data_IF_960044351654
#
_entry.id   IF_960044351654
#
_cell.length_a   1.000
_cell.length_b   1.000
_cell.length_c   1.000
_cell.angle_alpha   90.00
_cell.angle_beta   90.00
_cell.angle_gamma   90.00
#
_symmetry.space_group_name_H-M   'P 1'
#
loop_
_entity.id
_entity.type
_entity.pdbx_description
1 polymer ?
#
# COMPACT_ATOMS: atom_id res chain seq x y z
N UNK A 1 -2.09 -1.23 -8.50
CA UNK A 1 -3.03 -1.33 -9.52
C UNK A 1 -4.19 -2.09 -10.23
N UNK A 2 -5.03 -2.09 -10.85
CA UNK A 2 -5.68 -3.33 -11.17
C UNK A 2 -5.13 -4.01 -12.57
N UNK A 3 -5.41 -5.42 -12.35
CA UNK A 3 -4.86 -5.94 -13.32
C UNK A 3 -4.96 -6.10 -14.72
N UNK A 4 -6.67 -5.27 -14.98
CA UNK A 4 -6.88 -4.93 -16.48
C UNK A 4 -6.34 -3.88 -17.28
N UNK A 5 -5.98 -3.04 -16.11
CA UNK A 5 -5.54 -1.80 -16.46
C UNK A 5 -3.94 -1.82 -16.23
N UNK A 6 -2.88 -2.76 -15.90
CA UNK A 6 -1.83 -2.68 -15.79
C UNK A 6 -0.39 -2.39 -16.76
N UNK A 7 -0.80 -2.84 -17.91
CA UNK A 7 0.02 -2.57 -18.76
C UNK A 7 0.35 -0.63 -19.19
N UNK A 8 -0.74 -0.19 -19.83
CA UNK A 8 -0.47 0.94 -19.39
C UNK A 8 -0.49 1.89 -17.89
N UNK A 9 -1.12 1.45 -16.98
CA UNK A 9 -0.82 2.35 -15.75
C UNK A 9 0.87 2.26 -15.17
N UNK A 10 1.88 1.34 -15.55
CA UNK A 10 2.65 0.86 -14.95
C UNK A 10 3.05 2.15 -15.68
N UNK A 11 2.72 2.71 -17.38
CA UNK A 11 4.05 3.19 -18.21
C UNK A 11 4.02 5.09 -17.21
N UNK A 12 2.39 4.99 -16.55
CA UNK A 12 1.81 6.08 -16.01
C UNK A 12 2.71 6.41 -14.70
N UNK A 13 3.37 5.81 -14.09
CA UNK A 13 4.16 6.00 -13.24
C UNK A 13 5.89 5.56 -13.25
N UNK A 14 6.28 5.61 -14.65
CA UNK A 14 7.09 5.61 -15.11
C UNK A 14 8.22 6.82 -14.47
N UNK A 15 7.44 7.67 -14.53
CA UNK A 15 8.75 9.10 -14.48
C UNK A 15 9.39 8.90 -12.71
N UNK A 16 9.09 7.74 -12.21
CA UNK A 16 9.53 7.77 -10.88
C UNK A 16 10.93 6.98 -10.84
N UNK A 17 11.21 6.46 -12.38
CA UNK A 17 12.37 5.89 -12.31
C UNK A 17 12.81 3.71 -11.91
N UNK A 18 11.55 3.67 -11.54
CA UNK A 18 11.48 2.39 -11.26
C UNK A 18 10.52 1.66 -11.89
N UNK A 19 10.77 0.47 -13.17
CA UNK A 19 10.09 -0.06 -13.99
C UNK A 19 10.27 -1.67 -13.67
N UNK A 20 9.22 -1.88 -14.86
CA UNK A 20 8.77 -3.48 -14.78
C UNK A 20 9.66 -3.78 -15.99
N UNK A 21 10.59 -5.05 -15.93
CA UNK A 21 11.19 -5.38 -17.39
C UNK A 21 10.44 -5.72 -18.10
N UNK A 22 10.36 -5.99 -19.31
CA UNK A 22 8.95 -6.61 -20.36
C UNK A 22 8.35 -8.09 -19.75
N UNK A 23 10.04 -8.54 -19.64
CA UNK A 23 9.36 -10.41 -19.09
C UNK A 23 8.49 -10.15 -18.14
N UNK A 24 8.91 -9.32 -16.94
CA UNK A 24 8.01 -9.68 -15.78
C UNK A 24 6.62 -8.81 -16.01
N UNK A 25 6.33 -7.75 -17.16
CA UNK A 25 5.23 -7.15 -17.17
C UNK A 25 4.47 -8.18 -18.20
N UNK A 26 4.95 -9.43 -18.80
CA UNK A 26 4.45 -10.26 -19.93
C UNK A 26 3.92 -11.50 -18.72
N UNK A 27 4.77 -11.49 -17.83
CA UNK A 27 4.32 -12.85 -17.24
C UNK A 27 3.36 -12.28 -15.76
N UNK A 28 3.55 -11.19 -15.37
CA UNK A 28 2.46 -10.66 -14.18
C UNK A 28 0.83 -10.58 -14.92
N UNK A 29 0.86 -9.93 -16.46
CA UNK A 29 -0.40 -9.96 -17.14
C UNK A 29 -1.05 -11.52 -16.96
N UNK A 30 -0.50 -12.66 -17.22
CA UNK A 30 -0.92 -13.74 -17.30
C UNK A 30 -1.58 -14.16 -15.66
N UNK A 31 -0.16 -14.16 -15.05
CA UNK A 31 -0.44 -14.66 -13.26
C UNK A 31 -1.35 -14.49 -12.79
N UNK A 32 -1.76 -12.87 -12.90
CA UNK A 32 -2.99 -12.33 -12.50
C UNK A 32 -4.42 -12.81 -12.89
N UNK A 33 -4.51 -13.18 -14.04
CA UNK A 33 -5.65 -13.71 -14.53
C UNK A 33 -5.88 -15.00 -13.91
N UNK A 34 -4.87 -15.91 -13.60
CA UNK A 34 -4.62 -16.96 -13.42
C UNK A 34 -5.13 -17.20 -11.63
N UNK A 35 -4.52 -16.45 -11.14
CA UNK A 35 -4.82 -15.78 -9.49
C UNK A 35 -6.35 -15.68 -9.26
N UNK A 36 -6.79 -14.45 -10.00
CA UNK A 36 -8.30 -14.11 -10.29
C UNK A 36 -8.96 -15.34 -9.92
N UNK A 37 -8.91 -16.37 -11.02
CA UNK A 37 -9.37 -17.85 -11.08
C UNK A 37 -9.42 -18.27 -10.06
N UNK A 38 -8.12 -18.92 -9.82
CA UNK A 38 -8.20 -19.48 -8.95
C UNK A 38 -8.41 -18.99 -7.04
N UNK A 39 -8.14 -18.19 -7.00
CA UNK A 39 -8.54 -17.86 -5.74
C UNK A 39 -9.72 -17.08 -5.53
N UNK A 40 -10.83 -17.25 -6.51
CA UNK A 40 -12.11 -16.54 -7.33
C UNK A 40 -11.91 -15.50 -6.51
N UNK A 41 -11.27 -14.37 -6.68
CA UNK A 41 -11.24 -13.06 -6.14
C UNK A 41 -11.81 -12.10 -7.32
N UNK A 42 -12.83 -10.99 -6.74
CA UNK A 42 -13.32 -9.97 -7.67
C UNK A 42 -12.55 -9.16 -8.30
N UNK A 43 -11.36 -9.22 -7.90
CA UNK A 43 -10.00 -8.13 -8.62
C UNK A 43 -8.86 -8.58 -7.97
N UNK A 44 -8.07 -8.36 -9.02
CA UNK A 44 -6.79 -8.33 -8.68
C UNK A 44 -6.11 -7.65 -9.26
N UNK A 45 -4.90 -6.95 -7.66
CA UNK A 45 -4.10 -5.80 -7.87
C UNK A 45 -2.99 -6.38 -8.00
N UNK A 46 -1.57 -5.32 -9.04
CA UNK A 46 -0.34 -5.36 -8.78
C UNK A 46 -0.31 -4.17 -7.41
N UNK A 47 0.22 -4.77 -6.43
CA UNK A 47 0.48 -3.38 -5.49
C UNK A 47 2.00 -3.35 -5.49
N UNK A 48 2.91 -3.87 -6.07
CA UNK A 48 4.27 -3.75 -5.73
C UNK A 48 5.44 -4.52 -6.14
N UNK A 49 6.83 -4.37 -5.50
CA UNK A 49 7.94 -4.62 -5.79
C UNK A 49 8.40 -4.28 -4.14
N UNK A 50 9.17 -4.84 -3.30
CA UNK A 50 9.66 -4.52 -2.30
C UNK A 50 11.66 -5.36 -2.56
N UNK A 51 12.26 -4.22 -2.48
CA UNK A 51 13.57 -4.98 -2.87
C UNK A 51 14.33 -5.38 -1.92
N UNK A 52 14.97 -6.34 -1.72
CA UNK A 52 15.99 -7.01 -1.03
C UNK A 52 17.33 -7.61 -1.39
N UNK A 53 18.32 -7.15 -1.09
CA UNK A 53 19.52 -7.21 -1.05
C UNK A 53 19.99 -8.09 -2.12
N UNK A 54 19.88 -9.86 -2.20
CA UNK A 54 19.84 -11.10 -3.37
C UNK A 54 18.42 -11.28 -4.15
N UNK A 55 17.96 -10.82 -3.54
CA UNK A 55 16.46 -10.92 -4.43
C UNK A 55 15.58 -10.08 -4.56
N UNK A 56 14.24 -10.24 -5.20
CA UNK A 56 12.58 -8.77 -5.02
C UNK A 56 11.55 -9.65 -4.78
N UNK A 57 11.05 -8.96 -4.16
CA UNK A 57 9.32 -9.36 -4.01
C UNK A 57 8.85 -9.01 -4.87
N UNK A 58 7.78 -9.71 -5.77
CA UNK A 58 6.51 -9.00 -6.23
C UNK A 58 5.27 -9.59 -5.03
N UNK A 59 4.56 -8.33 -5.12
CA UNK A 59 3.33 -8.23 -4.21
C UNK A 59 1.85 -8.38 -5.49
N UNK A 60 1.01 -9.09 -4.84
CA UNK A 60 -0.58 -9.09 -5.69
C UNK A 60 -0.87 -9.19 -4.70
N UNK A 61 -2.35 -8.39 -4.94
CA UNK A 61 -3.43 -8.43 -3.63
C UNK A 61 -4.50 -8.86 -4.59
N UNK A 62 -5.05 -9.93 -3.83
CA UNK A 62 -6.67 -10.41 -4.46
C UNK A 62 -7.81 -9.40 -3.32
N UNK A 63 -8.69 -8.92 -4.11
CA UNK A 63 -9.92 -8.33 -3.32
C UNK A 63 -11.16 -9.30 -3.77
N UNK A 64 -11.67 -9.85 -2.73
CA UNK A 64 -13.06 -10.20 -2.19
C UNK A 64 -14.32 -9.41 -2.41
N UNK A 65 -15.80 -9.47 -1.70
CA UNK A 65 -16.62 -8.66 -2.05
C UNK A 65 -16.35 -7.61 -1.03
N UNK A 66 -15.38 -7.42 -0.18
CA UNK A 66 -15.32 -5.96 0.42
C UNK A 66 -13.92 -5.94 -0.41
N UNK A 67 -14.07 -4.87 -0.86
CA UNK A 67 -12.38 -3.91 -1.34
C UNK A 67 -11.72 -3.32 -0.01
N UNK A 68 -12.44 -3.51 1.38
CA UNK A 68 -10.96 -3.43 2.44
C UNK A 68 -11.21 -4.46 3.34
N UNK A 69 -11.95 -5.35 3.34
CA UNK A 69 -11.80 -6.42 4.47
C UNK A 69 -11.31 -7.47 3.82
N UNK A 70 -11.56 -8.19 2.55
CA UNK A 70 -11.78 -9.15 2.01
C UNK A 70 -10.37 -9.54 0.96
N UNK A 71 -8.65 -8.96 1.60
CA UNK A 71 -7.69 -8.80 1.20
C UNK A 71 -7.39 -10.03 1.05
N UNK A 72 -6.27 -10.33 0.04
CA UNK A 72 -5.03 -11.45 0.23
C UNK A 72 -4.14 -11.07 -0.25
N UNK A 73 -2.91 -10.98 0.60
CA UNK A 73 -1.43 -10.36 -0.30
C UNK A 73 -1.04 -12.09 -0.63
N UNK A 74 -0.26 -11.80 -1.97
CA UNK A 74 0.58 -13.06 -2.41
C UNK A 74 1.42 -12.84 -3.12
N UNK A 75 2.60 -13.09 -2.60
CA UNK A 75 4.60 -12.66 -3.15
C UNK A 75 4.89 -13.59 -4.20
N UNK A 76 5.45 -13.12 -4.95
CA UNK A 76 6.47 -14.27 -6.11
C UNK A 76 7.83 -13.72 -6.29
N UNK A 77 8.86 -14.17 -6.81
CA UNK A 77 10.02 -13.88 -7.18
C UNK A 77 10.47 -13.83 -8.52
N UNK A 78 9.23 -14.52 -9.90
CA UNK A 78 9.08 -14.24 -11.22
C UNK A 78 7.99 -14.32 -12.08
N UNK A 79 6.93 -13.63 -10.79
CA UNK A 79 6.25 -12.62 -11.31
C UNK A 79 4.61 -14.26 -11.63
N UNK A 80 5.27 -15.73 -11.58
CA UNK A 80 4.71 -16.75 -12.17
C UNK A 80 4.16 -17.84 -11.11
N UNK A 81 4.71 -17.97 -10.18
CA UNK A 81 4.54 -18.75 -8.91
C UNK A 81 4.49 -17.85 -7.61
N UNK A 82 3.18 -17.86 -7.52
CA UNK A 82 2.68 -17.30 -6.18
C UNK A 82 2.09 -17.74 -4.84
N UNK A 83 2.91 -17.57 -3.84
CA UNK A 83 2.82 -17.60 -2.59
C UNK A 83 1.70 -16.84 -1.49
N UNK A 84 0.93 -17.22 -1.15
CA UNK A 84 0.04 -16.89 0.06
C UNK A 84 0.93 -16.12 0.87
N UNK A 85 0.94 -14.55 1.49
CA UNK A 85 1.34 -14.28 2.91
C UNK A 85 0.71 -14.79 3.75
N UNK A 86 1.02 -14.59 5.26
CA UNK A 86 0.55 -14.97 6.51
C UNK A 86 0.03 -13.88 6.71
N UNK A 87 -1.34 -13.83 7.28
CA UNK A 87 -1.98 -12.34 7.99
C UNK A 87 -0.79 -11.67 8.85
N UNK A 88 -0.56 -10.49 9.35
CA UNK A 88 -0.01 -9.80 10.08
C UNK A 88 -1.16 -9.52 11.15
N UNK A 89 -1.08 -10.40 12.18
CA UNK A 89 -1.48 -10.23 13.26
C UNK A 89 -0.87 -9.23 14.26
N UNK A 90 -1.03 -8.70 15.12
CA UNK A 90 -0.34 -7.27 15.82
C UNK A 90 0.09 -7.92 16.83
N UNK A 91 0.28 -9.03 17.38
CA UNK A 91 1.82 -9.77 17.80
C UNK A 91 2.89 -10.28 17.12
N UNK A 92 2.33 -10.35 15.63
CA UNK A 92 3.56 -10.49 14.59
C UNK A 92 3.95 -9.27 14.21
N UNK A 93 3.44 -7.92 14.34
CA UNK A 93 4.00 -6.45 13.72
C UNK A 93 4.77 -6.15 15.40
N UNK A 94 4.10 -6.73 16.62
CA UNK A 94 5.44 -6.42 17.24
C UNK A 94 6.58 -7.10 17.77
N UNK A 95 6.61 -8.55 17.07
CA UNK A 95 8.18 -9.22 16.82
C UNK A 95 8.90 -8.88 15.48
N UNK A 96 8.17 -8.00 14.82
CA UNK A 96 9.33 -7.95 13.47
C UNK A 96 9.49 -6.41 13.88
N UNK A 97 8.82 -5.48 14.73
CA UNK A 97 9.41 -4.22 15.07
C UNK A 97 10.14 -4.49 16.19
N UNK A 98 10.23 -5.57 16.67
CA UNK A 98 11.63 -6.12 17.81
C UNK A 98 13.29 -6.35 17.06
N UNK A 99 12.90 -7.24 16.17
CA UNK A 99 13.81 -8.68 15.58
C UNK A 99 14.23 -7.77 14.47
N UNK A 100 13.49 -7.01 13.52
CA UNK A 100 13.75 -6.92 11.99
C UNK A 100 14.13 -5.37 11.76
N UNK A 101 15.23 -5.06 11.69
CA UNK A 101 15.62 -3.90 11.19
C UNK A 101 16.80 -3.84 9.89
N UNK A 102 16.98 -2.76 8.83
CA UNK A 102 17.58 -2.97 7.77
C UNK A 102 16.68 -3.49 6.73
N UNK A 103 17.49 -3.75 5.70
CA UNK A 103 16.84 -3.84 4.34
C UNK A 103 16.96 -5.71 4.35
N UNK A 104 15.99 -5.85 3.02
CA UNK A 104 15.67 -7.01 3.25
C UNK A 104 16.70 -8.27 2.65
N UNK A 105 16.94 -9.61 3.03
CA UNK A 105 18.22 -10.41 2.18
C UNK A 105 17.45 -10.70 0.94
N UNK A 106 16.24 -11.46 0.74
CA UNK A 106 15.70 -11.77 -0.39
C UNK A 106 15.48 -12.64 -0.14
N UNK A 107 15.19 -13.69 0.86
CA UNK A 107 15.13 -15.02 1.05
C UNK A 107 13.87 -14.80 1.89
N UNK A 108 12.80 -15.82 1.98
CA UNK A 108 11.55 -15.69 3.25
C UNK A 108 12.00 -16.78 4.06
N UNK A 109 13.30 -17.76 3.75
CA UNK A 109 13.48 -18.65 5.37
C UNK A 109 14.21 -18.03 5.90
N UNK A 110 14.93 -16.60 5.49
CA UNK A 110 15.98 -15.79 6.40
C UNK A 110 15.34 -15.81 7.86
N UNK A 111 16.06 -15.55 8.99
CA UNK A 111 15.47 -15.34 10.31
C UNK A 111 16.56 -14.51 11.02
N UNK A 112 15.41 -13.31 11.08
CA UNK A 112 16.35 -12.40 12.35
C UNK A 112 16.06 -12.50 13.30
N UNK A 113 17.12 -12.18 14.26
CA UNK A 113 17.74 -12.82 15.18
C UNK A 113 18.03 -11.22 16.14
N UNK A 114 17.13 -11.01 17.26
CA UNK A 114 17.72 -9.71 17.76
C UNK A 114 17.73 -10.77 19.42
N UNK A 115 18.74 -10.43 20.28
CA UNK A 115 18.73 -10.40 21.95
C UNK A 115 18.01 -8.94 22.18
N UNK A 116 16.86 -9.35 22.94
CA UNK A 116 16.22 -8.36 24.05
C UNK A 116 16.90 -8.19 25.12
N UNK A 117 17.75 -7.64 25.39
CA UNK A 117 18.39 -6.89 27.06
C UNK A 117 17.15 -6.16 27.58
N UNK A 118 16.48 -6.53 28.14
CA UNK A 118 15.95 -5.85 29.37
C UNK A 118 16.21 -4.94 30.33
N UNK A 119 16.76 -3.70 29.56
CA UNK A 119 16.93 -2.39 30.45
C UNK A 119 16.76 -2.41 31.65
N UNK A 120 15.88 -2.90 32.31
CA UNK A 120 15.51 -3.38 33.58
C UNK A 120 15.88 -4.49 34.78
N UNK A 121 16.45 -4.34 35.44
CA UNK A 121 16.74 -5.33 36.56
C UNK A 121 18.32 -6.16 36.39
N UNK A 122 19.07 -5.17 37.15
CA UNK A 122 20.26 -6.00 37.13
C UNK A 122 19.83 -6.92 38.20
N UNK A 123 19.62 -7.92 38.57
CA UNK A 123 19.55 -9.15 39.14
C UNK A 123 19.95 -10.30 38.47
N UNK A 124 20.51 -11.38 38.64
CA UNK A 124 20.79 -12.86 38.56
C UNK A 124 19.96 -13.65 38.17
N UNK A 125 20.04 -13.61 36.71
CA UNK A 125 18.66 -14.60 36.18
C UNK A 125 17.63 -14.15 34.92
N UNK A 126 18.23 -13.22 34.14
CA UNK A 126 17.21 -12.51 33.43
C UNK A 126 17.34 -13.11 32.13
N UNK A 127 16.60 -14.26 31.75
CA UNK A 127 16.64 -14.74 30.55
C UNK A 127 16.56 -14.33 29.03
N UNK A 128 17.31 -14.23 28.69
CA UNK A 128 17.59 -13.37 27.61
C UNK A 128 16.52 -14.17 26.07
N UNK A 129 15.19 -13.71 26.11
CA UNK A 129 14.14 -13.29 25.20
C UNK A 129 14.84 -13.29 23.79
N UNK A 130 15.59 -14.31 22.81
CA UNK A 130 15.63 -14.19 21.57
C UNK A 130 14.38 -14.25 20.57
N UNK A 131 14.11 -12.83 20.43
CA UNK A 131 12.73 -13.12 19.07
C UNK A 131 13.33 -13.45 17.79
N UNK A 132 12.80 -14.34 17.38
CA UNK A 132 13.14 -15.05 16.25
C UNK A 132 11.49 -14.75 15.02
N UNK A 133 12.21 -13.94 14.07
CA UNK A 133 10.93 -13.52 12.88
C UNK A 133 11.46 -13.91 11.51
N UNK A 134 10.88 -14.93 10.99
CA UNK A 134 11.51 -15.10 9.35
C UNK A 134 11.25 -13.69 8.73
N UNK A 135 12.18 -14.26 7.21
CA UNK A 135 11.65 -12.80 6.28
C UNK A 135 10.44 -12.59 6.00
N UNK A 136 9.71 -14.02 5.70
CA UNK A 136 7.94 -13.70 5.24
C UNK A 136 7.26 -13.11 5.94
N UNK A 137 7.60 -13.61 7.20
CA UNK A 137 6.66 -12.87 8.48
C UNK A 137 6.84 -11.12 8.43
N UNK A 138 7.91 -10.93 8.15
CA UNK A 138 8.40 -9.33 8.29
C UNK A 138 7.82 -8.98 6.89
N UNK A 139 8.29 -9.28 5.33
CA UNK A 139 7.64 -8.84 4.44
C UNK A 139 5.71 -8.87 4.79
N UNK A 140 5.14 -10.22 5.26
CA UNK A 140 3.58 -9.74 5.28
C UNK A 140 3.06 -8.50 6.10
N UNK A 141 4.11 -8.21 7.74
CA UNK A 141 3.79 -7.22 8.41
C UNK A 141 4.27 -5.94 7.32
N UNK A 142 5.30 -5.57 6.60
CA UNK A 142 5.79 -4.80 6.20
C UNK A 142 4.59 -4.20 5.06
N UNK A 143 4.54 -5.22 4.67
CA UNK A 143 3.07 -4.70 3.15
C UNK A 143 1.78 -4.29 3.99
N UNK A 144 1.33 -5.11 4.96
CA UNK A 144 0.63 -4.54 5.83
C UNK A 144 0.30 -3.02 6.35
N UNK A 145 2.09 -3.06 6.90
CA UNK A 145 1.89 -1.18 7.36
C UNK A 145 2.09 -0.41 6.25
N UNK A 146 2.16 -0.77 5.37
CA UNK A 146 2.27 0.21 4.09
C UNK A 146 0.94 0.40 3.52
N UNK A 147 0.23 -0.72 4.05
CA UNK A 147 -1.26 -0.45 3.35
C UNK A 147 -1.79 0.42 4.30
N UNK A 148 -1.63 0.30 5.16
CA UNK A 148 -2.65 1.03 6.48
C UNK A 148 -1.94 2.44 6.18
N UNK A 149 -0.73 2.69 6.19
CA UNK A 149 -0.27 4.46 6.27
C UNK A 149 -0.53 4.86 4.44
N UNK A 150 -0.48 4.37 3.47
CA UNK A 150 0.00 4.98 2.24
C UNK A 150 -0.67 4.39 1.09
N UNK A 151 -2.04 3.66 1.13
CA UNK A 151 -3.09 3.46 0.29
C UNK A 151 -3.49 4.63 0.13
N UNK A 152 -3.60 4.57 -1.15
CA UNK A 152 -4.17 5.91 -1.52
C UNK A 152 -5.71 5.64 -2.87
N UNK A 153 -6.59 6.21 -2.90
CA UNK A 153 -7.82 6.51 -3.89
C UNK A 153 -8.04 7.89 -3.96
N UNK A 154 -8.80 7.97 -4.79
CA UNK A 154 -9.03 9.46 -5.15
C UNK A 154 -10.94 9.56 -4.55
N UNK A 155 -11.31 10.87 -4.21
CA UNK A 155 -12.78 10.86 -3.14
C UNK A 155 -13.67 10.29 -4.22
N UNK A 156 -14.74 9.80 -3.78
CA UNK A 156 -15.50 9.05 -4.59
C UNK A 156 -15.52 7.76 -5.21
N UNK A 157 -13.99 7.27 -5.24
CA UNK A 157 -14.12 5.98 -6.40
C UNK A 157 -14.42 4.56 -5.36
N UNK A 158 -14.59 5.02 -4.20
CA UNK A 158 -15.47 3.35 -3.56
C UNK A 158 -16.52 4.07 -2.93
N UNK A 159 -17.67 3.36 -2.58
CA UNK A 159 -19.02 3.88 -2.09
C UNK A 159 -19.12 2.87 -0.95
N UNK A 160 -19.83 3.03 0.50
CA UNK A 160 -19.87 2.33 1.57
C UNK A 160 -21.46 2.18 1.33
N UNK A 161 -22.17 0.71 1.49
CA UNK A 161 -22.84 0.68 1.35
C UNK A 161 -24.09 0.68 2.61
N UNK A 162 -25.36 0.83 2.77
CA UNK A 162 -25.91 0.60 4.27
C UNK A 162 -25.54 -0.57 4.59
N UNK A 163 -25.16 -1.53 4.99
CA UNK A 163 -24.56 -2.70 4.98
C UNK A 163 -23.05 -2.53 5.56
N UNK A 164 -22.75 -1.82 5.36
CA UNK A 164 -21.19 -1.36 5.69
C UNK A 164 -19.86 -1.95 4.91
N UNK A 165 -20.69 -2.42 3.73
CA UNK A 165 -19.79 -3.14 2.66
C UNK A 165 -18.75 -1.96 2.09
N UNK A 166 -17.99 -2.17 1.66
CA UNK A 166 -17.09 -1.13 0.54
C UNK A 166 -16.84 -1.80 -0.65
N UNK A 167 -17.38 -1.03 -1.97
CA UNK A 167 -17.19 -1.67 -2.70
C UNK A 167 -17.09 -0.20 -4.07
N UNK A 168 -16.71 -0.57 -5.41
CA UNK A 168 -15.98 0.40 -6.10
C UNK A 168 -17.00 1.00 -6.54
N UNK A 169 -16.92 2.49 -6.67
CA UNK A 169 -17.91 3.31 -6.96
C UNK A 169 -18.60 3.52 -8.72
N UNK A 170 -18.82 2.35 -9.44
CA UNK A 170 -19.46 2.07 -11.04
C UNK A 170 -20.03 3.52 -11.73
N UNK A 171 -20.48 4.61 -10.50
CA UNK A 171 -20.71 5.80 -10.73
C UNK A 171 -19.63 7.42 -11.29
N UNK A 172 -18.10 6.57 -10.45
CA UNK A 172 -17.45 7.67 -10.33
C UNK A 172 -16.85 7.95 -11.81
N UNK A 173 -16.92 8.93 -12.37
CA UNK A 173 -15.86 9.61 -13.16
C UNK A 173 -14.89 10.46 -13.30
N UNK A 174 -14.40 10.06 -12.10
CA UNK A 174 -13.16 10.80 -11.72
C UNK A 174 -13.57 12.07 -11.41
N UNK A 175 -12.37 12.36 -10.83
CA UNK A 175 -11.84 13.52 -10.56
C UNK A 175 -11.83 14.42 -11.61
N UNK A 176 -12.66 15.86 -11.37
CA UNK A 176 -11.68 17.22 -12.28
C UNK A 176 -10.56 17.61 -11.80
N UNK A 177 -10.01 18.24 -13.29
CA UNK A 177 -8.49 18.78 -12.97
C UNK A 177 -8.18 20.08 -12.15
N UNK A 178 -9.16 20.69 -11.48
CA UNK A 178 -9.78 21.48 -9.98
C UNK A 178 -9.34 20.71 -8.92
N UNK A 179 -10.03 19.26 -9.08
CA UNK A 179 -10.05 18.91 -7.92
C UNK A 179 -9.39 17.92 -8.14
N UNK A 180 -8.49 17.43 -8.80
CA UNK A 180 -7.04 16.83 -8.61
C UNK A 180 -6.14 17.56 -8.01
N UNK A 181 -5.84 19.16 -8.20
CA UNK A 181 -5.02 19.21 -8.05
C UNK A 181 -4.78 19.68 -6.49
N UNK A 182 -5.90 19.51 -5.69
CA UNK A 182 -6.60 19.79 -4.26
C UNK A 182 -5.69 18.20 -3.55
N UNK A 183 -4.94 18.52 -2.53
CA UNK A 183 -4.61 17.14 -1.71
C UNK A 183 -5.82 16.43 -0.69
N UNK A 184 -6.82 17.21 -0.87
CA UNK A 184 -7.50 16.86 0.13
C UNK A 184 -8.88 15.95 -0.63
N UNK A 185 -8.53 15.91 -1.55
CA UNK A 185 -9.77 14.91 -2.69
C UNK A 185 -8.81 13.68 -2.88
N UNK A 186 -7.91 13.72 -2.37
CA UNK A 186 -7.20 12.07 -1.86
C UNK A 186 -7.20 11.54 -0.89
N UNK A 187 -8.03 10.36 -0.54
CA UNK A 187 -7.44 9.47 0.52
C UNK A 187 -7.31 8.44 1.04
N UNK A 188 -7.17 7.72 2.22
CA UNK A 188 -6.55 6.93 2.42
C UNK A 188 -7.37 5.53 2.62
N UNK A 189 -7.02 4.86 2.13
CA UNK A 189 -7.97 3.65 1.38
C UNK A 189 -7.63 2.41 2.89
N UNK A 190 -7.63 2.74 3.86
CA UNK A 190 -8.09 1.89 5.62
C UNK A 190 -9.44 2.40 6.38
N UNK A 191 -9.31 1.65 7.01
CA UNK A 191 -10.31 1.65 8.03
C UNK A 191 -10.11 3.22 8.78
N UNK A 192 -11.01 3.89 9.03
CA UNK A 192 -10.09 5.10 9.78
C UNK A 192 -9.98 4.90 11.18
N UNK A 193 -8.71 5.52 11.48
CA UNK A 193 -8.23 5.16 12.86
C UNK A 193 -8.84 6.34 14.06
N UNK A 194 -9.08 7.36 13.23
CA UNK A 194 -9.77 8.57 14.17
C UNK A 194 -11.58 8.54 13.97
N UNK A 195 -11.62 7.78 14.70
CA UNK A 195 -13.18 8.40 14.40
C UNK A 195 -13.91 9.13 14.96
N UNK A 196 -13.19 10.61 15.75
CA UNK A 196 -13.82 11.59 15.74
C UNK A 196 -13.25 12.78 14.89
N UNK A 197 -12.82 12.53 13.69
CA UNK A 197 -12.58 13.45 13.01
C UNK A 197 -13.73 14.58 11.91
N UNK A 198 -13.60 15.54 11.86
CA UNK A 198 -15.19 16.34 11.66
C UNK A 198 -15.14 15.58 10.33
N UNK A 199 -16.55 15.22 9.50
CA UNK A 199 -16.84 15.47 8.12
C UNK A 199 -16.00 16.58 7.30
N UNK A 200 -15.60 16.64 6.40
CA UNK A 200 -14.79 17.51 5.75
C UNK A 200 -15.35 18.94 5.47
N UNK A 201 -15.01 19.91 6.74
CA UNK A 201 -15.98 21.12 6.91
C UNK A 201 -15.71 22.17 6.31
N UNK A 202 -16.12 22.34 4.43
CA UNK A 202 -16.37 23.27 3.44
C UNK A 202 -17.00 23.35 2.60
N UNK A 203 -17.19 22.04 2.02
CA UNK A 203 -18.38 21.49 1.08
C UNK A 203 -19.74 21.11 1.73
N UNK A 204 -20.84 22.08 1.63
CA UNK A 204 -22.16 21.75 1.58
C UNK A 204 -22.94 19.88 1.60
N UNK A 205 -22.13 19.07 1.19
CA UNK A 205 -23.20 17.91 0.95
C UNK A 205 -22.13 16.67 0.67
N UNK A 206 -21.12 16.71 2.60
CA UNK A 206 -20.89 15.32 3.13
C UNK A 206 -21.70 14.42 2.34
N UNK A 207 -21.57 13.19 1.69
CA UNK A 207 -21.70 12.19 1.50
C UNK A 207 -21.42 11.00 2.65
N UNK A 208 -21.62 10.61 3.23
CA UNK A 208 -21.98 9.45 4.58
C UNK A 208 -20.95 8.06 3.74
N UNK A 209 -21.79 8.09 2.57
CA UNK A 209 -21.59 6.46 1.99
C UNK A 209 -20.22 6.91 1.12
N UNK A 210 -19.65 8.63 0.64
CA UNK A 210 -18.53 8.42 -0.03
C UNK A 210 -17.35 8.80 0.83
N UNK A 211 -18.03 9.89 2.11
CA UNK A 211 -17.14 10.54 2.89
C UNK A 211 -16.89 9.72 4.02
N UNK A 212 -16.50 8.30 3.60
CA UNK A 212 -16.26 7.35 5.08
C UNK A 212 -14.40 7.00 5.12
N UNK A 213 -13.55 7.95 4.46
CA UNK A 213 -12.30 7.52 4.50
C UNK A 213 -11.46 9.25 4.93
N UNK A 214 -10.11 8.89 5.39
CA UNK A 214 -9.83 9.49 6.22
C UNK A 214 -9.06 10.80 4.61
N UNK A 215 -8.78 12.17 4.82
CA UNK A 215 -8.02 13.04 4.00
C UNK A 215 -6.41 12.85 4.23
N UNK A 216 -5.67 12.72 2.88
CA UNK A 216 -4.58 12.82 2.92
C UNK A 216 -3.51 14.12 3.36
N UNK A 217 -4.34 15.34 3.26
CA UNK A 217 -4.20 16.43 3.23
C UNK A 217 -4.29 16.64 5.22
N UNK A 218 -4.76 15.58 6.28
CA UNK A 218 -4.65 15.59 7.35
C UNK A 218 -2.76 14.64 7.66
N UNK A 219 -2.30 14.27 7.10
CA UNK A 219 -1.27 13.45 7.49
C UNK A 219 -0.37 14.66 8.31
N UNK A 220 0.50 14.02 9.16
CA UNK A 220 1.26 14.46 10.26
C UNK A 220 2.71 13.80 9.79
N UNK A 221 4.03 14.39 9.38
CA UNK A 221 3.85 15.67 8.52
C UNK A 221 3.29 16.47 7.79
N UNK A 222 2.85 17.69 7.85
CA UNK A 222 2.69 18.38 7.10
C UNK A 222 3.26 18.65 5.85
N UNK A 223 3.47 18.09 4.70
CA UNK A 223 4.80 18.07 3.79
C UNK A 223 4.78 16.34 2.87
N UNK A 224 3.96 15.67 3.88
CA UNK A 224 4.26 13.78 3.98
C UNK A 224 3.95 13.79 2.30
N UNK A 225 3.38 14.45 1.46
CA UNK A 225 2.92 13.88 -0.02
C UNK A 225 3.66 15.13 -0.98
N UNK A 226 4.09 14.56 -1.43
CA UNK A 226 3.95 15.53 -3.03
C UNK A 226 2.99 15.61 -4.11
N UNK A 227 2.37 16.24 -4.79
CA UNK A 227 1.49 16.58 -5.72
C UNK A 227 2.14 16.97 -6.85
N UNK A 228 2.48 16.26 -7.97
CA UNK A 228 2.63 16.65 -8.71
C UNK A 228 1.69 16.21 -10.55
N UNK A 229 1.38 17.02 -11.75
CA UNK A 229 1.25 16.91 -12.68
C UNK A 229 2.09 16.77 -14.12
N UNK A 230 2.17 15.01 -14.54
CA UNK A 230 2.71 14.82 -15.56
C UNK A 230 1.94 14.65 -16.97
N UNK A 231 3.05 13.71 -18.27
CA UNK A 231 2.50 13.62 -19.63
C UNK A 231 1.75 15.08 -19.87
N UNK A 232 2.20 15.80 -20.18
CA UNK A 232 1.89 16.81 -20.52
C UNK A 232 0.32 17.54 -19.52
N UNK A 233 0.73 17.72 -18.43
CA UNK A 233 -0.25 17.87 -17.06
C UNK A 233 -1.95 17.08 -16.99
N UNK A 234 -1.76 15.94 -17.83
CA UNK A 234 -2.24 15.06 -18.08
C UNK A 234 -3.24 13.84 -17.13
N UNK A 235 -2.02 13.79 -16.22
CA UNK A 235 -2.19 12.76 -14.85
C UNK A 235 -1.50 13.79 -13.72
N UNK A 236 -2.57 13.28 -13.00
CA UNK A 236 -2.01 13.76 -11.33
C UNK A 236 -1.18 12.83 -10.91
N UNK A 237 -0.04 12.95 -10.46
CA UNK A 237 0.98 11.87 -9.47
C UNK A 237 1.61 12.34 -7.97
N UNK A 238 0.93 11.24 -7.32
CA UNK A 238 0.90 11.58 -5.66
C UNK A 238 2.24 10.99 -5.82
N UNK A 239 2.94 11.14 -4.51
CA UNK A 239 3.93 10.28 -4.31
C UNK A 239 4.44 10.19 -2.55
N UNK A 240 4.66 9.60 -1.58
CA UNK A 240 4.70 9.65 -0.42
C UNK A 240 5.96 9.65 0.00
N UNK A 241 6.74 10.79 1.03
CA UNK A 241 7.36 10.97 1.14
C UNK A 241 7.81 10.35 2.46
N UNK A 242 7.17 9.49 3.42
CA UNK A 242 6.57 8.87 4.57
C UNK A 242 7.35 7.32 3.79
N UNK A 243 6.46 6.86 3.36
CA UNK A 243 7.09 5.83 2.38
C UNK A 243 7.64 5.77 1.05
N UNK A 244 8.82 6.31 0.64
CA UNK A 244 9.73 6.34 -0.53
C UNK A 244 9.66 4.86 -1.51
N UNK A 245 9.12 4.91 -2.42
CA UNK A 245 8.68 3.97 -3.13
C UNK A 245 7.39 3.87 -3.78
N UNK A 246 6.38 4.23 -3.14
CA UNK A 246 4.47 4.84 -3.29
C UNK A 246 4.83 5.57 -4.55
N UNK A 247 4.39 5.59 -5.35
CA UNK A 247 3.97 6.55 -6.60
C UNK A 247 2.64 5.92 -6.75
N UNK A 248 1.56 6.77 -6.73
CA UNK A 248 0.37 7.09 -7.16
C UNK A 248 0.03 7.57 -8.20
N UNK A 249 -1.02 7.61 -9.16
CA UNK A 249 -1.71 8.31 -10.25
C UNK A 249 -3.38 8.08 -10.28
N UNK A 250 -3.60 9.69 -11.01
CA UNK A 250 -4.97 9.41 -11.60
C UNK A 250 -5.13 10.08 -12.65
N UNK A 251 -5.50 9.77 -13.50
CA UNK A 251 -6.57 10.73 -14.68
C UNK A 251 -7.67 11.43 -14.28
N UNK A 252 -7.42 12.41 -14.79
CA UNK A 252 -8.95 13.65 -14.26
C UNK A 252 -9.98 13.24 -15.31
N UNK A 253 -10.74 13.35 -14.95
CA UNK A 253 -12.11 13.40 -15.90
C UNK A 253 -12.03 11.76 -16.30
N UNK A 254 -11.63 10.22 -15.63
CA UNK A 254 -11.48 9.37 -16.13
C UNK A 254 -12.00 8.37 -14.86
N UNK A 255 -12.26 7.62 -14.40
CA UNK A 255 -12.00 6.83 -13.39
C UNK A 255 -10.78 6.07 -12.77
N UNK A 256 -9.91 6.21 -13.85
CA UNK A 256 -8.34 5.60 -14.22
C UNK A 256 -7.72 6.44 -13.03
N UNK A 257 -7.11 5.21 -11.57
CA UNK A 257 -6.55 5.82 -10.39
C UNK A 257 -5.91 4.67 -10.18
N UNK A 258 -4.59 4.45 -9.39
CA UNK A 258 -4.44 3.05 -8.89
C UNK A 258 -2.87 3.57 -7.94
N UNK A 259 -2.25 3.14 -7.40
CA UNK A 259 -1.02 2.81 -6.69
C UNK A 259 0.11 1.80 -6.93
N UNK A 260 1.47 2.11 -6.91
CA UNK A 260 2.53 1.33 -6.82
C UNK A 260 3.84 1.61 -6.27
N UNK A 261 3.72 0.67 -4.95
CA UNK A 261 4.87 0.32 -4.50
C UNK A 261 6.14 0.11 -4.85
N UNK A 262 7.19 0.71 -5.46
CA UNK A 262 8.18 -0.09 -5.63
C UNK A 262 9.72 0.63 -4.73
N UNK A 263 9.87 0.11 -3.39
CA UNK A 263 11.24 0.52 -2.54
C UNK A 263 11.24 -0.76 -1.52
N UNK A 264 12.51 -0.28 -0.50
CA UNK A 264 13.00 -1.82 0.46
C UNK A 264 12.31 -1.50 1.34
N UNK A 265 10.84 -1.35 1.26
CA UNK A 265 10.13 -1.37 2.68
C UNK A 265 10.39 -0.90 4.13
N UNK A 266 11.24 0.35 3.66
CA UNK A 266 11.46 1.25 4.98
C UNK A 266 10.98 2.43 5.31
N UNK A 267 10.62 2.97 6.30
CA UNK A 267 9.86 4.01 6.58
C UNK A 267 10.62 5.06 6.97
N UNK A 268 10.37 6.40 6.19
CA UNK A 268 11.29 7.47 6.56
C UNK A 268 11.10 8.02 7.34
N UNK A 269 11.21 7.82 8.52
CA UNK A 269 11.55 8.02 10.35
C UNK A 269 11.49 10.03 10.29
N UNK A 270 12.77 10.44 8.87
CA UNK A 270 13.64 11.72 9.62
C UNK A 270 13.13 12.86 8.82
N UNK A 271 11.39 12.31 8.22
CA UNK A 271 10.82 13.49 7.43
C UNK A 271 10.50 14.76 8.30
N UNK A 272 10.42 14.17 9.09
CA UNK A 272 9.88 15.94 10.06
C UNK A 272 11.02 16.65 10.02
N UNK A 273 12.37 16.25 9.81
CA UNK A 273 13.98 16.78 9.78
C UNK A 273 14.35 17.31 8.55
N UNK A 274 13.59 17.04 7.31
CA UNK A 274 13.81 16.98 6.21
C UNK A 274 12.84 18.03 5.24
N UNK A 275 11.84 18.35 5.95
CA UNK A 275 10.86 19.12 5.55
C UNK A 275 11.37 20.75 5.87
#
# INVERSE_FOLDING_TARGET
>A
MDSNSLYYSLELVAGSGNVLSVEQRAAMQTSMVILKKNYKFERVLFWGKILGIKGEYFIAQGRGEDEMKDRKNLYSFNCVDWLLLPPATDSLIEEVAKAAKGRFMGDPSYVYEQTVQSEGEREAGAQEAVSKVSEENRLAVTVHLIDEEVSVVPRGAFIKNPHGLVQINRSFGGLSDSEARKLNNFMHFTEPKNVKRKPIPEMGESTPAIDFLEVLSDDIPKGSWSLQFECASKVCVLRSLLWLGLTFYHVPMTPLHGYVYIGDGMKNIDLPFML
#
